data_IF_016802950324
#
_entry.id   IF_016802950324
#
_cell.length_a   1.000
_cell.length_b   1.000
_cell.length_c   1.000
_cell.angle_alpha   90.00
_cell.angle_beta   90.00
_cell.angle_gamma   90.00
#
_symmetry.space_group_name_H-M   'P 1'
#
loop_
_entity.id
_entity.type
_entity.pdbx_description
1 polymer ?
#
# COMPACT_ATOMS: atom_id res chain seq x y z
N UNK A 1 -29.57 -68.45 80.12
CA UNK A 1 -29.19 -67.36 78.84
C UNK A 1 -28.25 -66.37 78.89
N UNK A 2 -26.47 -66.96 79.57
CA UNK A 2 -25.96 -65.85 80.41
C UNK A 2 -24.45 -66.20 79.04
N UNK A 3 -24.64 -67.36 79.11
CA UNK A 3 -23.22 -67.83 77.31
C UNK A 3 -23.57 -66.60 76.31
N UNK A 4 -24.85 -66.68 75.76
CA UNK A 4 -24.52 -65.59 74.76
C UNK A 4 -23.96 -63.98 74.80
N UNK A 5 -24.47 -63.64 75.93
CA UNK A 5 -23.69 -62.10 76.48
C UNK A 5 -22.28 -62.80 76.04
N UNK A 6 -21.79 -63.23 76.60
CA UNK A 6 -20.36 -63.69 76.75
C UNK A 6 -19.66 -63.39 75.55
N UNK A 7 -19.98 -64.37 74.36
CA UNK A 7 -20.06 -64.32 73.27
C UNK A 7 -19.98 -63.13 72.17
N UNK A 8 -20.96 -62.10 72.84
CA UNK A 8 -21.23 -60.91 71.81
C UNK A 8 -19.88 -59.88 72.84
N UNK A 9 -19.68 -59.65 73.78
CA UNK A 9 -18.85 -59.35 74.65
C UNK A 9 -17.37 -59.23 73.97
N UNK A 10 -17.33 -60.76 73.59
CA UNK A 10 -16.18 -61.06 72.98
C UNK A 10 -15.64 -60.39 71.69
N UNK A 11 -16.82 -60.76 70.93
CA UNK A 11 -16.83 -60.46 69.72
C UNK A 11 -17.05 -58.46 68.84
N UNK A 12 -17.61 -58.39 70.48
CA UNK A 12 -17.15 -56.31 70.10
C UNK A 12 -15.55 -56.00 70.43
N UNK A 13 -14.96 -56.69 71.74
CA UNK A 13 -13.42 -56.75 71.78
C UNK A 13 -12.55 -57.06 70.59
N UNK A 14 -12.82 -57.99 69.71
CA UNK A 14 -12.56 -58.28 68.89
C UNK A 14 -12.41 -57.74 67.14
N UNK A 15 -13.96 -57.06 67.74
CA UNK A 15 -13.93 -55.85 66.39
C UNK A 15 -13.43 -54.78 66.54
N UNK A 16 -13.00 -53.90 67.73
CA UNK A 16 -12.89 -52.90 68.53
C UNK A 16 -11.09 -53.51 68.38
N UNK A 17 -10.74 -54.48 68.82
CA UNK A 17 -9.04 -54.86 68.72
C UNK A 17 -8.71 -54.45 66.94
N UNK A 18 -9.86 -54.86 65.77
CA UNK A 18 -9.78 -54.99 64.39
C UNK A 18 -9.06 -53.50 64.14
N UNK A 19 -10.35 -52.63 64.50
CA UNK A 19 -10.83 -51.91 63.83
C UNK A 19 -8.97 -50.59 64.67
N UNK A 20 -8.67 -50.97 65.76
CA UNK A 20 -7.45 -50.36 66.35
C UNK A 20 -6.63 -50.63 65.29
N UNK A 21 -6.21 -51.87 65.08
CA UNK A 21 -5.12 -51.97 64.33
C UNK A 21 -5.58 -51.51 62.62
N UNK A 22 -6.65 -51.33 61.88
CA UNK A 22 -6.82 -50.58 61.17
C UNK A 22 -6.35 -49.52 61.17
N UNK A 23 -6.78 -48.72 62.24
CA UNK A 23 -6.54 -47.35 62.51
C UNK A 23 -4.83 -46.74 62.33
N UNK A 24 -4.17 -47.73 63.04
CA UNK A 24 -2.93 -47.30 63.31
C UNK A 24 -2.19 -47.61 61.54
N UNK A 25 -2.88 -48.67 60.60
CA UNK A 25 -2.09 -48.62 59.59
C UNK A 25 -2.56 -48.00 58.33
N UNK A 26 -3.95 -47.15 58.79
CA UNK A 26 -3.75 -46.16 57.69
C UNK A 26 -3.30 -44.52 57.75
N UNK A 27 -2.96 -44.87 59.69
CA UNK A 27 -2.32 -43.54 60.24
C UNK A 27 -0.63 -43.67 59.57
N UNK A 28 0.24 -44.96 59.41
CA UNK A 28 1.10 -45.12 59.09
C UNK A 28 0.88 -45.08 57.60
N UNK A 29 0.04 -45.69 56.83
CA UNK A 29 0.04 -45.29 55.22
C UNK A 29 -0.04 -43.98 54.86
N UNK A 30 -0.40 -42.75 55.46
CA UNK A 30 -0.67 -41.37 55.71
C UNK A 30 0.78 -40.78 55.87
N UNK A 31 1.28 -41.11 56.66
CA UNK A 31 2.61 -40.51 57.06
C UNK A 31 3.73 -40.86 55.75
N UNK A 32 3.63 -41.66 55.23
CA UNK A 32 4.34 -42.48 54.29
C UNK A 32 4.10 -41.81 52.99
N UNK A 33 2.99 -41.38 52.80
CA UNK A 33 2.37 -40.68 51.39
C UNK A 33 3.31 -39.65 51.07
N UNK A 34 2.98 -38.51 51.95
CA UNK A 34 4.45 -37.21 52.02
C UNK A 34 5.24 -37.42 51.33
N UNK A 35 6.12 -38.84 51.78
CA UNK A 35 7.46 -38.87 51.47
C UNK A 35 7.43 -39.72 50.20
N UNK A 36 6.56 -40.55 49.69
CA UNK A 36 6.58 -40.85 48.29
C UNK A 36 5.95 -40.19 47.55
N UNK A 37 5.32 -39.28 47.84
CA UNK A 37 4.98 -38.00 46.57
C UNK A 37 6.56 -36.44 46.42
N UNK A 38 6.95 -36.58 47.51
CA UNK A 38 8.20 -35.97 47.40
C UNK A 38 9.15 -36.19 46.36
N UNK A 39 9.18 -37.61 46.35
CA UNK A 39 10.46 -38.56 45.28
C UNK A 39 9.93 -38.89 44.08
N UNK A 40 8.36 -38.37 44.03
CA UNK A 40 8.21 -38.59 42.41
C UNK A 40 8.70 -37.01 41.89
N UNK A 41 9.55 -36.61 41.95
CA UNK A 41 10.09 -35.43 40.57
C UNK A 41 9.87 -36.09 39.37
N UNK A 42 8.74 -35.53 38.17
CA UNK A 42 8.74 -35.08 37.41
C UNK A 42 9.95 -35.73 35.80
N UNK A 43 9.91 -36.34 35.04
CA UNK A 43 10.79 -36.48 34.17
C UNK A 43 11.28 -34.69 33.74
N UNK A 44 12.82 -34.28 33.99
CA UNK A 44 12.93 -32.90 33.50
C UNK A 44 12.59 -32.51 31.96
N UNK A 45 12.17 -31.30 32.34
CA UNK A 45 11.68 -30.24 31.23
C UNK A 45 12.79 -30.41 30.37
N UNK A 46 12.03 -31.39 28.64
CA UNK A 46 12.76 -30.71 27.69
C UNK A 46 13.29 -29.33 27.38
N UNK A 47 14.10 -28.99 27.13
CA UNK A 47 14.63 -27.74 26.40
C UNK A 47 13.78 -27.78 25.29
N UNK A 48 12.99 -26.41 25.34
CA UNK A 48 12.49 -26.78 23.86
C UNK A 48 13.85 -25.59 23.06
N UNK A 49 13.57 -26.04 21.88
CA UNK A 49 14.46 -25.30 20.42
C UNK A 49 14.41 -23.77 20.39
N UNK A 50 15.26 -23.64 20.21
CA UNK A 50 15.16 -21.93 19.75
C UNK A 50 14.22 -21.68 19.00
N UNK A 51 13.79 -20.60 18.74
CA UNK A 51 12.73 -20.28 17.85
C UNK A 51 13.66 -19.94 16.32
N UNK A 52 13.02 -20.61 15.04
CA UNK A 52 13.91 -20.48 13.71
C UNK A 52 14.06 -19.08 13.36
N UNK A 53 15.19 -18.81 13.26
CA UNK A 53 15.59 -17.52 12.82
C UNK A 53 14.73 -16.79 11.47
N UNK A 54 14.29 -15.43 11.83
CA UNK A 54 13.36 -14.37 11.04
C UNK A 54 14.58 -14.07 9.85
N UNK A 55 14.53 -14.93 8.91
CA UNK A 55 15.12 -15.11 7.75
C UNK A 55 14.09 -13.68 7.21
N UNK A 56 12.74 -13.31 7.30
CA UNK A 56 12.38 -12.85 6.89
C UNK A 56 12.36 -10.90 7.08
N UNK A 57 13.24 -10.66 8.29
CA UNK A 57 13.58 -9.66 9.34
C UNK A 57 14.93 -9.22 8.39
N UNK A 58 15.63 -10.24 8.13
CA UNK A 58 17.01 -10.22 7.18
C UNK A 58 16.98 -9.60 5.88
N UNK A 59 16.07 -10.27 5.46
CA UNK A 59 15.02 -9.64 3.64
C UNK A 59 14.66 -8.13 4.00
N UNK A 60 13.73 -7.82 4.81
CA UNK A 60 13.31 -6.72 5.06
C UNK A 60 14.70 -5.16 5.21
N UNK A 61 15.29 -5.49 5.98
CA UNK A 61 16.75 -4.94 6.63
C UNK A 61 17.46 -4.60 5.17
N UNK A 62 17.98 -5.53 4.39
CA UNK A 62 18.59 -5.59 3.30
C UNK A 62 17.24 -4.66 1.93
N UNK A 63 16.56 -4.54 1.99
CA UNK A 63 15.41 -3.81 1.27
C UNK A 63 15.48 -2.46 1.33
N UNK A 64 15.24 -1.93 2.81
CA UNK A 64 15.26 -0.58 3.50
C UNK A 64 16.66 -0.39 3.47
N UNK A 65 18.10 -0.78 3.31
CA UNK A 65 19.38 0.08 2.89
C UNK A 65 19.31 0.08 1.04
N UNK A 66 18.46 -0.24 0.46
CA UNK A 66 18.24 0.07 -1.21
C UNK A 66 17.02 1.01 -0.85
N UNK A 67 16.53 1.60 -1.03
CA UNK A 67 14.97 2.09 -1.22
C UNK A 67 15.52 2.55 -2.92
N UNK A 68 13.96 1.79 -2.97
CA UNK A 68 13.63 1.59 -4.55
C UNK A 68 12.87 3.21 -5.03
N UNK A 69 14.14 3.42 -5.90
CA UNK A 69 14.27 4.36 -6.39
C UNK A 69 12.93 4.96 -7.52
N UNK A 70 12.25 5.86 -7.34
CA UNK A 70 10.70 6.10 -8.37
C UNK A 70 11.40 6.80 -9.60
N UNK A 71 11.46 5.94 -10.59
CA UNK A 71 11.95 6.26 -11.83
C UNK A 71 10.79 6.71 -12.68
N UNK A 72 10.89 7.98 -13.03
CA UNK A 72 9.87 8.48 -14.05
C UNK A 72 10.37 7.87 -15.59
N UNK A 73 9.45 6.52 -15.86
CA UNK A 73 9.63 6.03 -16.99
C UNK A 73 9.14 7.13 -18.00
N UNK A 74 9.08 7.53 -19.50
CA UNK A 74 8.37 8.14 -20.32
C UNK A 74 6.87 8.28 -20.27
N UNK A 75 6.14 6.99 -20.08
CA UNK A 75 4.87 7.05 -19.95
C UNK A 75 4.08 7.34 -18.43
N UNK A 76 3.54 8.41 -18.97
CA UNK A 76 3.13 9.54 -17.29
C UNK A 76 2.76 8.45 -17.20
N UNK A 77 3.35 8.62 -15.13
CA UNK A 77 3.79 7.69 -13.96
C UNK A 77 2.07 7.04 -13.67
N UNK A 78 1.97 5.62 -13.30
CA UNK A 78 0.38 4.95 -12.44
C UNK A 78 -0.55 6.54 -12.07
N UNK A 79 -0.61 7.92 -11.69
CA UNK A 79 -1.05 8.72 -11.20
C UNK A 79 -1.04 9.56 -12.13
N UNK A 80 -0.06 9.75 -12.76
CA UNK A 80 -0.46 11.11 -13.94
C UNK A 80 -1.14 10.42 -15.25
N UNK A 81 -2.73 11.02 -15.50
CA UNK A 81 -3.97 10.85 -16.36
C UNK A 81 -2.25 11.06 -17.48
N UNK A 82 -2.28 10.32 -19.04
CA UNK A 82 -1.81 11.23 -20.17
C UNK A 82 -2.63 11.76 -20.77
N UNK A 83 -2.58 13.08 -21.48
CA UNK A 83 -3.45 13.54 -22.05
C UNK A 83 -3.64 13.56 -23.42
N UNK A 84 -5.24 12.77 -23.62
CA UNK A 84 -5.72 12.34 -24.72
C UNK A 84 -6.76 13.55 -25.17
N UNK A 85 -6.70 13.86 -26.93
CA UNK A 85 -7.12 14.28 -28.06
C UNK A 85 -7.93 13.28 -28.87
N UNK A 86 -8.73 14.29 -29.35
CA UNK A 86 -10.18 13.48 -30.74
C UNK A 86 -9.21 14.19 -32.01
N UNK A 87 -8.58 12.83 -32.38
CA UNK A 87 -7.91 13.34 -33.60
C UNK A 87 -9.24 14.10 -34.94
N UNK A 88 -8.55 14.70 -35.86
CA UNK A 88 -10.20 14.84 -37.09
C UNK A 88 -10.52 13.49 -37.51
N UNK A 89 -10.12 12.29 -37.20
CA UNK A 89 -10.83 11.01 -37.59
C UNK A 89 -11.50 10.58 -36.69
N UNK A 90 -11.86 11.14 -35.65
CA UNK A 90 -12.18 10.40 -33.93
C UNK A 90 -11.75 9.49 -33.74
N UNK A 91 -10.35 9.33 -33.81
CA UNK A 91 -9.42 8.14 -32.82
C UNK A 91 -8.88 8.98 -31.58
N UNK A 92 -8.75 8.25 -30.56
CA UNK A 92 -7.71 8.71 -29.08
C UNK A 92 -6.52 9.19 -29.74
N UNK A 93 -5.93 10.23 -30.08
CA UNK A 93 -4.42 10.87 -29.78
C UNK A 93 -3.91 11.45 -29.03
N UNK A 94 -2.05 11.05 -28.76
CA UNK A 94 -1.69 12.11 -27.69
C UNK A 94 -0.46 12.56 -27.75
N UNK A 95 -0.52 13.65 -27.54
CA UNK A 95 0.65 15.11 -27.53
C UNK A 95 2.11 14.43 -28.44
N UNK A 96 2.16 13.08 -28.35
CA UNK A 96 3.43 12.47 -28.81
C UNK A 96 2.96 11.89 -30.17
N UNK A 97 2.15 11.25 -30.66
CA UNK A 97 1.30 10.70 -31.58
C UNK A 97 0.76 11.34 -32.68
N UNK A 98 0.59 12.67 -32.68
CA UNK A 98 -0.35 13.37 -33.40
C UNK A 98 -0.30 14.90 -32.96
N UNK A 99 0.04 15.73 -33.82
CA UNK A 99 -0.35 17.24 -33.91
C UNK A 99 -1.47 17.28 -33.84
N UNK A 100 -2.59 18.04 -32.84
CA UNK A 100 -3.48 18.37 -32.26
C UNK A 100 -4.35 19.63 -32.87
N UNK A 101 -3.07 20.24 -33.39
CA UNK A 101 -3.42 21.49 -34.51
C UNK A 101 -2.42 21.85 -35.57
N UNK A 102 -3.00 21.09 -36.38
CA UNK A 102 -2.07 21.27 -37.67
C UNK A 102 -2.04 22.11 -38.38
N UNK A 103 -1.52 22.87 -39.08
CA UNK A 103 0.06 22.77 -39.02
C UNK A 103 1.10 23.02 -37.81
N UNK A 104 0.68 23.64 -36.93
CA UNK A 104 1.41 23.76 -35.55
C UNK A 104 2.15 23.00 -34.76
N UNK A 105 3.02 22.87 -34.36
CA UNK A 105 3.59 21.40 -33.63
C UNK A 105 3.41 22.00 -31.89
N UNK A 106 2.78 20.88 -31.59
CA UNK A 106 2.41 20.58 -29.92
C UNK A 106 3.44 21.31 -29.24
N UNK A 107 4.85 21.00 -29.37
CA UNK A 107 5.97 21.61 -28.27
C UNK A 107 5.96 23.32 -28.30
N UNK A 108 5.31 23.91 -29.59
CA UNK A 108 5.52 25.13 -29.72
C UNK A 108 3.87 25.45 -28.75
N UNK A 109 2.88 24.80 -28.86
CA UNK A 109 1.83 25.41 -28.04
C UNK A 109 1.90 25.15 -26.55
N UNK A 110 2.42 23.89 -26.53
CA UNK A 110 3.36 23.82 -24.83
C UNK A 110 4.21 24.75 -24.22
N UNK A 111 5.47 25.40 -24.61
CA UNK A 111 6.20 26.02 -24.89
C UNK A 111 5.73 27.63 -24.28
N UNK A 112 4.94 28.11 -25.30
CA UNK A 112 3.77 29.38 -24.65
C UNK A 112 2.69 28.90 -23.70
N UNK A 113 2.56 27.58 -23.33
CA UNK A 113 1.28 27.51 -22.61
C UNK A 113 0.15 27.86 -22.95
N UNK A 114 -0.22 27.54 -23.91
CA UNK A 114 -1.38 27.87 -24.78
C UNK A 114 -2.76 26.74 -24.47
N UNK A 115 -3.58 26.90 -24.51
CA UNK A 115 -4.40 26.02 -24.32
C UNK A 115 -4.85 24.79 -25.48
N UNK A 116 -3.71 23.81 -25.28
CA UNK A 116 -4.03 23.11 -26.68
C UNK A 116 -5.22 22.32 -26.59
N UNK A 117 -6.18 22.16 -25.57
CA UNK A 117 -7.23 21.36 -26.14
C UNK A 117 -8.59 22.14 -26.32
N UNK A 118 -8.23 23.45 -26.55
CA UNK A 118 -9.26 24.26 -27.29
C UNK A 118 -9.06 24.35 -28.94
N UNK A 119 -10.13 23.84 -29.51
CA UNK A 119 -10.53 23.59 -31.03
C UNK A 119 -10.13 25.20 -31.72
N UNK A 120 -9.99 26.04 -31.16
CA UNK A 120 -9.85 27.60 -31.61
C UNK A 120 -8.61 27.95 -31.15
N UNK A 121 -7.97 27.32 -30.55
CA UNK A 121 -6.50 27.92 -29.66
C UNK A 121 -5.58 28.42 -31.55
N UNK A 122 -5.98 28.42 -32.39
CA UNK A 122 -5.24 29.01 -33.47
C UNK A 122 -5.12 30.40 -33.33
N UNK A 123 -7.12 30.45 -33.46
CA UNK A 123 -7.30 31.52 -34.09
C UNK A 123 -7.74 32.50 -32.72
N UNK A 124 -7.24 32.51 -31.58
CA UNK A 124 -7.16 32.79 -30.43
C UNK A 124 -5.97 34.11 -30.33
N UNK A 125 -5.91 34.99 -30.14
CA UNK A 125 -5.30 36.20 -29.73
C UNK A 125 -4.74 36.56 -27.71
N UNK A 126 -4.17 35.95 -27.16
CA UNK A 126 -4.16 35.83 -25.97
C UNK A 126 -3.54 37.59 -25.38
N UNK A 127 -2.78 38.39 -26.10
CA UNK A 127 -2.13 39.38 -25.84
C UNK A 127 -2.81 40.74 -26.39
N UNK A 128 -4.28 40.24 -26.96
CA UNK A 128 -4.61 41.14 -27.57
C UNK A 128 -3.72 42.20 -28.92
N UNK A 129 -2.55 41.93 -29.24
CA UNK A 129 -2.16 42.77 -30.20
C UNK A 129 -2.44 42.80 -31.42
N UNK A 130 -3.78 41.76 -32.16
CA UNK A 130 -4.31 41.93 -33.19
C UNK A 130 -3.62 40.96 -34.11
N UNK A 131 -2.83 39.93 -33.97
CA UNK A 131 -2.07 38.63 -34.10
C UNK A 131 -2.64 38.01 -33.68
N UNK A 132 -3.22 36.57 -34.70
CA UNK A 132 -3.22 35.04 -33.80
C UNK A 132 -2.81 34.48 -33.68
N UNK A 133 -2.34 33.40 -32.87
CA UNK A 133 -1.25 32.20 -32.70
C UNK A 133 -0.68 31.78 -33.77
N UNK A 134 -1.94 31.57 -35.06
CA UNK A 134 -1.30 30.87 -36.31
C UNK A 134 -0.07 31.96 -36.79
N UNK A 135 -0.90 33.13 -36.86
CA UNK A 135 0.36 33.99 -37.68
C UNK A 135 1.34 34.64 -36.86
N UNK A 136 1.45 34.43 -35.97
CA UNK A 136 2.46 34.86 -34.94
C UNK A 136 3.34 33.16 -34.87
N UNK A 137 3.01 32.00 -35.27
CA UNK A 137 3.44 30.70 -35.24
C UNK A 137 4.42 30.85 -36.92
N UNK A 138 3.57 31.41 -37.90
CA UNK A 138 4.36 31.77 -38.92
C UNK A 138 5.42 33.05 -39.07
N UNK A 139 4.96 33.71 -38.12
CA UNK A 139 5.88 35.06 -37.89
C UNK A 139 7.36 34.53 -37.00
N UNK A 140 7.27 33.62 -36.52
CA UNK A 140 8.38 33.04 -35.15
C UNK A 140 8.22 34.13 -34.48
N UNK A 141 6.83 34.54 -34.10
CA UNK A 141 6.90 35.45 -32.46
C UNK A 141 6.20 34.73 -31.35
N UNK A 142 5.95 35.32 -30.43
CA UNK A 142 5.47 35.41 -29.39
C UNK A 142 4.11 35.21 -28.61
N UNK A 143 3.40 34.09 -28.46
CA UNK A 143 2.42 34.40 -28.76
C UNK A 143 1.50 35.50 -27.08
N UNK A 144 1.97 34.89 -26.70
CA UNK A 144 1.88 35.63 -25.06
C UNK A 144 2.36 37.10 -24.97
N UNK A 145 3.58 38.04 -25.65
CA UNK A 145 4.19 38.85 -25.67
C UNK A 145 3.60 39.99 -26.70
N UNK A 146 2.79 40.97 -26.15
CA UNK A 146 2.41 41.97 -27.10
C UNK A 146 3.35 42.81 -27.86
N UNK A 147 4.55 42.64 -27.32
CA UNK A 147 5.80 43.62 -28.08
C UNK A 147 6.47 42.49 -29.02
N UNK A 148 5.96 41.10 -29.34
CA UNK A 148 6.52 40.21 -30.07
C UNK A 148 5.99 40.31 -30.88
N UNK A 149 5.36 40.82 -32.31
CA UNK A 149 4.51 40.37 -32.93
C UNK A 149 5.15 40.64 -34.69
N UNK A 150 4.83 40.08 -35.99
CA UNK A 150 5.08 40.24 -36.82
C UNK A 150 4.79 41.62 -37.34
N UNK A 151 5.37 41.92 -38.44
CA UNK A 151 5.37 43.19 -38.91
C UNK A 151 3.39 43.52 -39.63
N UNK A 152 2.92 44.97 -38.85
CA UNK A 152 1.86 44.75 -39.26
C UNK A 152 1.83 45.20 -40.67
N UNK A 153 2.52 45.69 -41.11
CA UNK A 153 2.10 45.29 -42.86
C UNK A 153 1.74 43.66 -43.42
N UNK A 154 1.62 42.68 -42.81
CA UNK A 154 1.28 41.55 -43.25
C UNK A 154 0.00 41.81 -43.01
N UNK A 155 -0.93 42.88 -41.90
CA UNK A 155 -2.23 42.94 -41.96
C UNK A 155 -2.75 43.45 -43.25
N UNK A 156 -1.99 44.13 -44.02
CA UNK A 156 -2.58 45.17 -44.97
C UNK A 156 -3.28 43.91 -46.05
N UNK A 157 -4.22 44.15 -46.48
CA UNK A 157 -5.53 43.48 -47.60
C UNK A 157 -5.66 44.80 -48.30
N UNK A 158 -5.72 44.67 -49.84
CA UNK A 158 -6.37 45.26 -50.44
C UNK A 158 -7.44 45.56 -50.13
N UNK A 159 -8.33 46.70 -49.72
CA UNK A 159 -9.98 46.85 -49.64
C UNK A 159 -10.84 46.98 -51.08
N UNK A 160 -10.39 47.01 -51.66
CA UNK A 160 -10.75 47.33 -53.25
C UNK A 160 -10.05 47.83 -54.26
N UNK A 161 -9.93 47.22 -55.37
CA UNK A 161 -9.65 47.91 -56.79
C UNK A 161 -11.02 48.38 -57.75
N UNK A 162 -10.66 49.66 -57.85
CA UNK A 162 -11.74 50.32 -58.56
C UNK A 162 -11.39 50.33 -59.48
N UNK A 163 -11.81 49.44 -60.82
CA UNK A 163 -11.25 49.96 -62.75
C UNK A 163 -11.58 51.39 -63.07
#
# INVERSE_FOLDING_TARGET
MKWIRAYDRVALIAAAIFLFFCAISIWRSAAQFETNFARQAGPPPKKASPPGKAVELAHAEEKLQQPSQWTFRERSGLFVPEKHFIDANGLPATLKTTEVHPPVPNEWLEQFALPIADADVLEQDPDADGFNNFEEWQGHTNPIDKNSHPDYLTKLKMKAFSE
#
